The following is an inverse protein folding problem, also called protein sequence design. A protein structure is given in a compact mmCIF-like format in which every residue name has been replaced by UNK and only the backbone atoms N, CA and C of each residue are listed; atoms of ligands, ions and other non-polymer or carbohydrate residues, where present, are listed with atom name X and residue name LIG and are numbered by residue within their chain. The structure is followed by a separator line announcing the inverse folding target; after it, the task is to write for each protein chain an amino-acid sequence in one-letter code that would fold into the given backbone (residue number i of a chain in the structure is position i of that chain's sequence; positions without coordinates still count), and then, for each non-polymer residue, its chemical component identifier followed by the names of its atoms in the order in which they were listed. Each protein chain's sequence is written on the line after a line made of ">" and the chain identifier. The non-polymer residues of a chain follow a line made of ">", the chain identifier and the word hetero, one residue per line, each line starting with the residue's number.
data_IF_363188975154
#
_entry.id   IF_363188975154
#
_cell.length_a   1.000
_cell.length_b   1.000
_cell.length_c   1.000
_cell.angle_alpha   90.00
_cell.angle_beta   90.00
_cell.angle_gamma   90.00
#
_symmetry.space_group_name_H-M   'P 1'
#
loop_
_entity.id
_entity.type
_entity.pdbx_description
1 polymer ?
#
# COMPACT_ATOMS: atom_id res chain seq x y z
N UNK A 1 -23.15 10.69 3.93
CA UNK A 1 -22.38 11.74 4.23
C UNK A 1 -22.41 13.09 3.51
N UNK A 2 -22.15 14.15 4.27
CA UNK A 2 -21.84 15.65 3.77
C UNK A 2 -20.44 15.30 3.96
N UNK A 3 -20.14 17.01 2.72
CA UNK A 3 -18.95 17.03 2.73
C UNK A 3 -18.63 17.63 3.81
N UNK A 4 -18.61 18.07 4.40
CA UNK A 4 -18.76 19.05 6.06
C UNK A 4 -18.58 17.91 7.05
N UNK A 5 -19.42 16.93 6.82
CA UNK A 5 -18.94 15.92 7.89
C UNK A 5 -17.75 15.42 7.92
N UNK A 6 -17.49 15.13 6.65
CA UNK A 6 -16.28 14.57 6.20
C UNK A 6 -14.92 15.26 7.10
N UNK A 7 -15.06 16.47 6.24
CA UNK A 7 -14.18 17.73 7.33
C UNK A 7 -14.00 17.87 8.39
N UNK A 8 -14.63 17.75 9.18
CA UNK A 8 -15.01 17.45 10.59
C UNK A 8 -14.75 16.13 10.95
N UNK A 9 -14.41 14.84 10.47
CA UNK A 9 -13.94 14.19 11.31
C UNK A 9 -12.26 13.99 10.66
N UNK A 10 -12.14 14.40 9.48
CA UNK A 10 -10.43 14.90 9.07
C UNK A 10 -9.93 15.93 10.37
N UNK A 11 -10.72 16.60 10.84
CA UNK A 11 -9.97 17.57 11.55
C UNK A 11 -9.81 17.22 13.20
N UNK A 12 -10.98 16.10 13.70
CA UNK A 12 -10.35 15.90 15.27
C UNK A 12 -9.80 14.58 14.39
N UNK A 13 -9.11 13.50 13.24
CA UNK A 13 -8.42 12.57 13.42
C UNK A 13 -7.14 13.35 13.32
N UNK A 14 -6.91 14.49 12.71
CA UNK A 14 -5.66 15.57 12.78
C UNK A 14 -4.96 15.80 14.15
N UNK A 15 -6.09 16.16 14.85
CA UNK A 15 -5.82 16.53 16.02
C UNK A 15 -6.06 15.17 17.06
N UNK A 16 -5.31 14.19 16.60
CA UNK A 16 -5.36 12.87 17.61
C UNK A 16 -6.52 12.67 18.33
N UNK A 17 -7.70 12.36 17.42
CA UNK A 17 -8.92 11.82 17.54
C UNK A 17 -8.82 10.42 17.28
N UNK A 18 -8.39 9.12 17.92
CA UNK A 18 -8.31 7.98 17.53
C UNK A 18 -9.63 7.49 16.69
N UNK A 19 -10.70 7.89 17.36
CA UNK A 19 -12.09 7.12 17.15
C UNK A 19 -12.39 7.85 15.75
N UNK A 20 -12.14 9.26 15.44
CA UNK A 20 -12.02 9.75 14.17
C UNK A 20 -11.49 9.44 12.98
N UNK A 21 -10.20 8.99 13.66
CA UNK A 21 -9.42 8.07 12.74
C UNK A 21 -10.04 6.69 11.91
N UNK A 22 -10.05 5.87 12.95
CA UNK A 22 -10.66 4.43 12.86
C UNK A 22 -11.91 4.81 12.07
N UNK A 23 -12.53 5.85 12.10
CA UNK A 23 -14.28 6.10 11.02
C UNK A 23 -13.30 6.20 9.84
N UNK A 24 -12.44 7.18 9.35
CA UNK A 24 -12.16 7.92 8.28
C UNK A 24 -11.92 6.56 7.39
N UNK A 25 -10.55 5.45 8.12
CA UNK A 25 -10.06 4.30 8.02
C UNK A 25 -11.01 3.64 7.24
N UNK A 26 -12.15 3.19 8.02
CA UNK A 26 -13.52 2.15 7.51
C UNK A 26 -14.45 2.87 6.80
N UNK A 27 -14.29 3.92 6.44
CA UNK A 27 -15.07 4.62 5.38
C UNK A 27 -14.65 4.38 4.22
N UNK A 28 -13.49 4.90 4.28
CA UNK A 28 -12.32 4.70 2.85
C UNK A 28 -11.95 3.21 2.46
N UNK A 29 -11.78 2.61 3.40
CA UNK A 29 -11.95 0.98 2.56
C UNK A 29 -13.41 0.48 1.83
N UNK A 30 -14.53 1.08 2.93
CA UNK A 30 -15.71 0.62 2.21
C UNK A 30 -16.32 1.36 1.30
N UNK A 31 -15.60 3.02 0.49
CA UNK A 31 -15.33 3.47 -0.74
C UNK A 31 -14.45 3.09 -1.37
N UNK A 32 -13.18 2.33 -1.56
CA UNK A 32 -12.21 2.10 -2.17
C UNK A 32 -11.43 3.70 -2.49
N UNK A 33 -11.42 4.11 -1.59
CA UNK A 33 -10.87 5.26 -1.51
C UNK A 33 -9.42 5.39 -1.53
N UNK A 34 -8.55 4.91 -2.53
CA UNK A 34 -7.17 5.01 -2.06
C UNK A 34 -6.39 6.62 -1.29
N UNK A 35 -7.08 7.67 -2.08
CA UNK A 35 -6.30 8.70 -1.70
C UNK A 35 -6.44 8.90 -0.48
N UNK A 36 -7.98 9.02 0.11
CA UNK A 36 -7.98 9.12 1.48
C UNK A 36 -7.07 8.03 2.59
N UNK A 37 -6.95 6.65 2.10
CA UNK A 37 -6.06 5.80 2.90
C UNK A 37 -4.59 6.24 2.67
N UNK A 38 -4.03 6.30 1.45
CA UNK A 38 -2.90 7.38 1.46
C UNK A 38 -2.60 8.81 2.31
N UNK A 39 -3.29 9.41 2.24
CA UNK A 39 -3.11 10.42 3.18
C UNK A 39 -3.20 10.54 4.39
N UNK A 40 -3.91 9.26 5.22
CA UNK A 40 -3.99 8.68 6.35
C UNK A 40 -2.54 7.95 6.62
N UNK A 41 -1.92 7.17 5.95
CA UNK A 41 -0.91 6.31 5.48
C UNK A 41 0.38 7.42 5.57
N UNK A 42 0.38 8.66 5.21
CA UNK A 42 1.75 9.60 4.98
C UNK A 42 1.43 10.42 6.04
N UNK A 43 0.18 10.06 6.98
CA UNK A 43 0.03 11.00 8.08
C UNK A 43 0.34 10.14 9.11
N UNK A 44 1.09 8.89 9.06
CA UNK A 44 1.77 8.00 10.36
C UNK A 44 0.64 6.99 10.79
N UNK A 45 -0.61 6.84 10.05
CA UNK A 45 -1.30 5.82 10.40
C UNK A 45 -1.02 4.40 10.06
N UNK A 46 -0.47 3.29 11.24
CA UNK A 46 -0.24 1.88 10.68
C UNK A 46 -1.38 1.26 9.75
N UNK A 47 -2.40 1.30 10.54
CA UNK A 47 -3.94 0.39 9.97
C UNK A 47 -4.09 1.27 8.65
N UNK A 48 -4.31 2.66 8.33
CA UNK A 48 -4.34 3.08 6.89
C UNK A 48 -3.12 2.50 5.69
N UNK A 49 -2.21 2.38 6.06
CA UNK A 49 -0.84 2.01 5.68
C UNK A 49 -1.12 0.52 5.42
N UNK A 50 -1.89 -0.39 5.88
CA UNK A 50 -2.26 -2.20 6.05
C UNK A 50 -3.43 -2.25 4.92
N UNK A 51 -4.23 -1.34 5.04
CA UNK A 51 -5.49 -1.12 3.91
C UNK A 51 -4.76 -0.73 3.03
N UNK A 52 -4.11 -0.19 2.99
CA UNK A 52 -3.38 0.83 1.50
C UNK A 52 -3.01 -0.33 0.37
N UNK A 53 -1.97 -0.95 1.22
CA UNK A 53 -1.19 -2.51 0.89
C UNK A 53 -2.34 -3.35 0.30
N UNK A 54 -3.32 -3.64 1.37
CA UNK A 54 -4.27 -4.20 0.66
C UNK A 54 -4.79 -4.08 -0.32
N UNK A 55 -5.74 -3.12 -0.30
CA UNK A 55 -6.42 -2.57 -1.57
C UNK A 55 -5.70 -2.26 -2.93
N UNK A 56 -4.26 -1.87 -2.44
CA UNK A 56 -3.22 -1.50 -3.75
C UNK A 56 -2.80 -3.10 -4.41
N UNK A 57 -2.81 -3.69 -3.66
CA UNK A 57 -2.93 -5.18 -4.18
C UNK A 57 -3.80 -6.33 -5.07
N UNK A 58 -5.10 -5.90 -3.99
CA UNK A 58 -6.09 -6.33 -4.80
C UNK A 58 -6.78 -5.61 -6.29
N UNK A 59 -6.17 -4.31 -6.67
CA UNK A 59 -5.97 -3.75 -7.69
C UNK A 59 -5.09 -3.77 -9.18
N UNK A 60 -3.95 -4.61 -8.13
CA UNK A 60 -3.30 -4.98 -9.21
C UNK A 60 -2.27 -3.24 -8.90
N UNK A 61 -2.28 -2.23 -8.28
CA UNK A 61 -1.73 -1.33 -8.26
C UNK A 61 -0.24 -1.24 -8.09
N UNK A 62 0.69 -1.31 -8.68
CA UNK A 62 2.40 -1.98 -8.97
C UNK A 62 3.01 -0.49 -8.39
N UNK A 63 2.31 0.83 -8.78
CA UNK A 63 2.63 1.74 -8.45
C UNK A 63 2.55 2.23 -7.12
N UNK A 64 1.71 1.91 -6.18
CA UNK A 64 1.36 2.41 -5.18
C UNK A 64 2.30 1.64 -4.22
N UNK A 65 2.21 0.35 -4.34
CA UNK A 65 3.04 -0.70 -3.95
C UNK A 65 4.15 -0.16 -3.67
N UNK A 66 4.88 -0.12 -4.79
CA UNK A 66 6.27 0.22 -5.30
C UNK A 66 6.67 1.50 -4.15
N UNK A 67 5.67 2.37 -4.28
CA UNK A 67 5.93 3.74 -3.75
C UNK A 67 6.05 3.47 -1.66
N UNK A 68 4.82 2.14 -1.58
CA UNK A 68 5.25 1.91 -0.12
C UNK A 68 6.64 1.34 0.23
N UNK A 69 7.01 0.38 -0.44
CA UNK A 69 8.01 -0.64 -0.57
C UNK A 69 9.22 -0.04 -0.64
N UNK A 70 9.15 0.82 -1.38
CA UNK A 70 10.06 1.81 -1.63
C UNK A 70 10.53 3.17 0.05
N UNK A 71 9.15 3.28 0.58
CA UNK A 71 9.25 3.58 1.68
C UNK A 71 9.61 2.92 3.12
N UNK A 72 9.73 1.82 2.60
CA UNK A 72 10.24 0.41 3.69
C UNK A 72 9.51 -0.41 4.17
N UNK A 73 8.04 -0.32 3.81
CA UNK A 73 6.84 -0.94 3.90
C UNK A 73 7.56 -2.92 3.21
N UNK A 74 7.89 -3.53 4.10
CA UNK A 74 7.93 -5.19 3.47
C UNK A 74 6.84 -5.54 3.16
N UNK A 75 5.41 -5.56 3.77
CA UNK A 75 4.60 -6.20 3.54
C UNK A 75 4.28 -5.92 1.73
N UNK A 76 4.09 -4.24 1.67
CA UNK A 76 3.93 -3.58 0.60
C UNK A 76 5.10 -4.60 -0.75
N UNK A 77 6.75 -4.88 -0.22
CA UNK A 77 7.76 -5.31 -1.14
C UNK A 77 7.03 -7.00 -1.47
N UNK A 78 5.87 -7.57 -0.57
CA UNK A 78 6.09 -8.82 -0.72
C UNK A 78 4.42 -8.49 -1.44
N UNK A 79 3.94 -8.27 -1.46
CA UNK A 79 2.57 -8.06 -2.77
C UNK A 79 3.25 -7.85 -3.83
N UNK A 80 3.89 -6.44 -3.88
CA UNK A 80 4.64 -6.17 -5.30
C UNK A 80 5.66 -7.29 -6.06
N UNK A 81 6.49 -8.45 -5.04
CA UNK A 81 6.59 -9.50 -5.44
C UNK A 81 5.81 -10.56 -5.99
N UNK A 82 4.35 -10.77 -5.27
CA UNK A 82 3.43 -11.34 -6.03
C UNK A 82 3.32 -11.04 -7.38
N UNK A 83 2.88 -9.81 -7.66
CA UNK A 83 2.30 -9.35 -8.24
C UNK A 83 3.25 -9.55 -9.77
N UNK A 84 4.15 -9.07 -9.52
CA UNK A 84 5.45 -9.16 -10.40
C UNK A 84 5.77 -10.25 -11.12
N UNK A 85 5.71 -11.12 -9.80
CA UNK A 85 5.92 -12.70 -10.68
C UNK A 85 4.95 -13.34 -11.54
N UNK A 86 3.59 -12.59 -11.12
CA UNK A 86 2.26 -13.28 -11.71
C UNK A 86 2.13 -12.68 -13.15
N UNK A 87 2.87 -11.58 -12.94
CA UNK A 87 3.13 -10.79 -14.61
C UNK A 87 4.15 -10.92 -15.55
N UNK A 88 5.30 -12.04 -14.98
CA UNK A 88 6.71 -12.16 -15.50
C UNK A 88 6.88 -10.92 -15.69
N UNK A 89 6.84 -10.02 -14.83
CA UNK A 89 7.65 -8.48 -14.49
C UNK A 89 9.09 -8.41 -14.39
N UNK A 90 10.36 -9.78 -14.80
CA UNK A 90 11.44 -9.47 -14.40
C UNK A 90 11.85 -8.24 -14.54
N UNK A 91 11.45 -6.96 -14.65
CA UNK A 91 12.35 -5.73 -14.32
C UNK A 91 12.32 -5.63 -13.00
N UNK A 92 11.04 -5.59 -12.61
CA UNK A 92 9.89 -5.63 -11.37
C UNK A 92 11.20 -6.07 -10.22
N UNK A 93 11.55 -7.53 -10.23
CA UNK A 93 11.87 -8.62 -9.61
C UNK A 93 13.30 -8.15 -9.37
N UNK A 94 13.71 -7.79 -10.60
CA UNK A 94 15.55 -7.29 -10.38
C UNK A 94 15.55 -6.11 -9.63
N UNK A 95 15.53 -5.05 -10.17
CA UNK A 95 14.73 -3.86 -9.01
C UNK A 95 14.98 -4.52 -7.74
N UNK A 96 14.01 -5.11 -7.64
CA UNK A 96 13.88 -5.30 -5.82
C UNK A 96 15.32 -6.07 -5.23
N UNK A 97 15.51 -7.11 -6.18
CA UNK A 97 16.82 -7.97 -6.04
C UNK A 97 17.85 -7.14 -5.73
N UNK A 98 18.04 -5.86 -6.67
CA UNK A 98 19.08 -5.40 -6.48
C UNK A 98 19.15 -4.30 -5.75
N UNK A 99 18.45 -3.63 -4.87
CA UNK A 99 17.82 -3.09 -3.72
C UNK A 99 18.19 -4.51 -2.89
N UNK A 100 18.52 -5.49 -2.87
CA UNK A 100 18.55 -6.34 -1.86
C UNK A 100 17.75 -7.58 -1.49
N UNK A 101 16.46 -7.43 -2.19
CA UNK A 101 15.23 -7.77 -1.77
C UNK A 101 15.29 -9.49 -1.98
N UNK A 102 15.82 -10.34 -0.81
CA UNK A 102 16.22 -11.90 -1.50
C UNK A 102 15.19 -12.86 -1.87
N UNK A 103 13.65 -12.79 -1.68
CA UNK A 103 12.32 -13.06 -2.70
C UNK A 103 12.22 -12.85 -3.48
N UNK A 104 12.66 -11.25 -4.13
CA UNK A 104 12.58 -11.01 -5.09
C UNK A 104 14.06 -11.63 -6.47
N UNK A 105 14.81 -11.85 -5.68
CA UNK A 105 15.62 -12.34 -5.97
C UNK A 105 15.74 -13.87 -6.31
N UNK A 106 15.08 -14.79 -5.52
CA UNK A 106 14.86 -16.12 -6.01
C UNK A 106 13.84 -16.04 -6.86
N UNK A 107 12.65 -15.22 -7.22
CA UNK A 107 11.90 -15.34 -7.91
C UNK A 107 12.39 -15.27 -9.25
N UNK A 108 13.35 -14.12 -9.49
CA UNK A 108 13.82 -13.80 -10.53
C UNK A 108 14.56 -14.96 -11.13
N UNK A 109 15.34 -15.98 -10.31
CA UNK A 109 16.15 -16.69 -11.18
C UNK A 109 15.58 -18.23 -11.12
N UNK A 110 14.28 -18.34 -10.47
CA UNK A 110 13.36 -19.45 -10.99
C UNK A 110 13.01 -19.02 -12.57
N UNK A 111 12.26 -17.85 -12.41
CA UNK A 111 10.96 -17.40 -13.88
C UNK A 111 12.61 -17.35 -15.38
N UNK A 112 13.61 -17.21 -15.01
CA UNK A 112 14.59 -16.93 -15.68
C UNK A 112 15.66 -18.24 -16.16
N UNK A 113 15.30 -19.37 -15.06
CA UNK A 113 15.96 -21.15 -15.52
C UNK A 113 15.17 -21.67 -16.52
N UNK A 114 13.53 -20.99 -16.99
CA UNK A 114 12.71 -22.03 -17.58
C UNK A 114 13.07 -21.78 -19.47
#
# INVERSE_FOLDING_TARGET
>A
MTDFDLSALRERAESGDETALDELIQLAVELGDMDELRRLADGGSADATDELIQLAGELGDMQELRRLADGGSSDAADQLIELATERDDLDELRRLADLGNITAAEQLAELTAE
#
